data_IF_034285540856
#
_entry.id   IF_034285540856
#
_cell.length_a   1.000
_cell.length_b   1.000
_cell.length_c   1.000
_cell.angle_alpha   90.00
_cell.angle_beta   90.00
_cell.angle_gamma   90.00
#
_symmetry.space_group_name_H-M   'P 1'
#
loop_
_entity.id
_entity.type
_entity.pdbx_description
1 polymer ?
#
# COMPACT_ATOMS: atom_id res chain seq x y z
N UNK A 1 -6.71 10.33 -6.91
CA UNK A 1 -7.50 8.93 -5.86
C UNK A 1 -8.81 9.74 -5.36
N UNK A 2 -10.18 8.50 -5.80
CA UNK A 2 -11.45 8.56 -4.94
C UNK A 2 -10.96 8.37 -3.31
N UNK A 3 -11.42 9.11 -2.64
CA UNK A 3 -11.31 8.94 -0.83
C UNK A 3 -11.93 8.05 -0.53
N UNK A 4 -11.15 7.06 0.27
CA UNK A 4 -11.99 5.88 1.43
C UNK A 4 -12.46 6.64 2.93
N UNK A 5 -13.37 6.17 2.56
CA UNK A 5 -14.65 6.22 3.72
C UNK A 5 -14.30 5.17 4.73
N UNK A 6 -14.24 5.45 5.99
CA UNK A 6 -14.73 4.53 7.10
C UNK A 6 -15.04 5.15 8.28
N UNK A 7 -16.35 5.03 8.75
CA UNK A 7 -17.41 5.80 9.47
C UNK A 7 -17.00 7.29 9.09
N UNK A 8 -16.51 8.48 9.88
CA UNK A 8 -16.82 9.28 9.88
C UNK A 8 -15.29 10.08 9.74
N UNK A 9 -14.16 9.09 8.97
CA UNK A 9 -13.44 9.62 8.66
C UNK A 9 -12.65 9.22 7.23
N UNK A 10 -12.13 9.97 6.54
CA UNK A 10 -11.83 9.51 4.97
C UNK A 10 -10.56 9.70 4.97
N UNK A 11 -9.62 8.94 3.69
CA UNK A 11 -8.69 8.40 3.72
C UNK A 11 -8.22 8.77 2.27
N UNK A 12 -7.39 9.08 1.85
CA UNK A 12 -7.19 9.37 0.34
C UNK A 12 -5.55 9.67 0.05
N UNK A 13 -4.64 9.33 -0.98
CA UNK A 13 -3.19 9.93 -1.37
C UNK A 13 -3.48 11.01 -2.14
N UNK A 14 -2.44 11.99 -2.13
CA UNK A 14 -2.64 13.00 -3.24
C UNK A 14 -0.47 13.82 -2.84
N UNK A 15 -0.63 14.41 -4.17
CA UNK A 15 0.61 14.44 -4.52
C UNK A 15 0.88 16.09 -3.61
N UNK A 16 2.15 15.88 -3.02
CA UNK A 16 2.55 17.41 -2.74
C UNK A 16 2.50 18.63 -3.53
N UNK A 17 2.78 19.39 -2.89
CA UNK A 17 2.50 20.45 -3.65
C UNK A 17 3.91 21.06 -4.39
N UNK A 18 3.99 21.14 -5.87
CA UNK A 18 5.16 21.37 -5.93
C UNK A 18 6.14 20.58 -6.53
N UNK A 19 5.58 19.21 -5.31
CA UNK A 19 6.16 17.66 -5.78
C UNK A 19 5.68 16.60 -6.23
N UNK A 20 6.66 15.71 -6.30
CA UNK A 20 6.08 14.77 -6.98
C UNK A 20 6.14 13.23 -6.04
N UNK A 21 6.14 13.93 -4.51
CA UNK A 21 6.12 12.98 -3.57
C UNK A 21 4.59 12.70 -3.24
N UNK A 22 4.08 11.87 -2.86
CA UNK A 22 2.28 11.37 -2.42
C UNK A 22 2.73 11.54 -0.57
N UNK A 23 1.63 11.85 0.01
CA UNK A 23 0.90 12.07 1.30
C UNK A 23 -0.05 11.44 1.31
N UNK A 24 -0.50 10.63 2.50
CA UNK A 24 -1.69 10.43 3.06
C UNK A 24 -2.57 11.70 3.34
N UNK A 25 -3.76 11.43 3.52
CA UNK A 25 -4.27 13.00 3.51
C UNK A 25 -5.37 12.33 4.43
N UNK A 26 -5.69 12.60 6.05
CA UNK A 26 -6.97 12.16 6.32
C UNK A 26 -8.13 13.32 6.48
N UNK A 27 -9.23 13.10 7.08
CA UNK A 27 -10.18 13.92 7.20
C UNK A 27 -10.72 13.19 8.09
N UNK A 28 -10.80 14.00 9.38
CA UNK A 28 -11.46 13.16 10.36
C UNK A 28 -10.54 12.62 11.55
N UNK A 29 -10.68 11.50 12.38
CA UNK A 29 -9.89 11.01 13.08
C UNK A 29 -8.39 10.70 12.86
N UNK A 30 -7.74 11.32 13.39
CA UNK A 30 -6.30 11.21 12.85
C UNK A 30 -5.24 10.28 14.15
N UNK A 31 -5.48 10.01 14.94
CA UNK A 31 -5.16 10.04 16.14
C UNK A 31 -4.28 8.37 15.24
N UNK A 32 -3.25 8.08 16.06
CA UNK A 32 -1.87 7.27 15.89
C UNK A 32 -1.40 7.59 14.19
N UNK A 33 -1.35 8.42 14.26
CA UNK A 33 -0.71 8.80 12.55
C UNK A 33 -0.07 10.48 12.56
N UNK A 34 1.51 10.40 12.10
CA UNK A 34 1.92 10.98 12.39
C UNK A 34 1.87 12.19 11.16
N UNK A 35 2.26 13.52 11.19
CA UNK A 35 1.92 13.93 10.24
C UNK A 35 1.29 15.63 10.66
N UNK A 36 0.81 16.57 9.92
CA UNK A 36 0.70 18.20 9.82
C UNK A 36 -0.43 18.43 9.53
N UNK A 37 -1.67 19.34 10.37
CA UNK A 37 -2.94 19.41 9.90
C UNK A 37 -2.68 20.91 9.55
N UNK A 38 -3.13 20.78 7.89
CA UNK A 38 -2.99 21.75 6.80
C UNK A 38 -4.82 22.30 6.42
N UNK A 39 -5.21 23.29 6.82
CA UNK A 39 -6.43 23.31 5.89
C UNK A 39 -7.56 22.60 6.28
N UNK A 40 -7.17 21.99 7.62
CA UNK A 40 -8.11 20.91 8.14
C UNK A 40 -8.54 19.02 7.86
N UNK A 41 -7.04 19.01 6.97
CA UNK A 41 -7.14 17.65 6.45
C UNK A 41 -5.77 17.74 7.10
N UNK A 42 -5.77 16.35 7.49
CA UNK A 42 -3.94 15.86 8.48
C UNK A 42 -3.35 15.00 7.54
N UNK A 43 -2.00 16.03 7.04
CA UNK A 43 -1.26 15.32 5.82
C UNK A 43 -0.07 14.62 6.62
N UNK A 44 -0.26 13.12 5.97
CA UNK A 44 1.31 12.61 6.71
C UNK A 44 2.05 12.26 5.69
N UNK A 45 3.23 12.14 5.88
CA UNK A 45 3.97 11.41 5.14
C UNK A 45 4.00 9.40 4.57
N UNK A 46 4.13 9.37 4.03
CA UNK A 46 4.46 7.83 3.73
C UNK A 46 5.70 6.79 4.51
N UNK A 47 5.34 6.92 5.42
CA UNK A 47 6.92 6.28 6.42
C UNK A 47 5.78 4.97 7.09
N UNK A 48 6.27 4.40 7.63
CA UNK A 48 6.21 2.82 8.32
C UNK A 48 5.01 3.21 9.05
N UNK A 49 5.19 3.52 9.96
CA UNK A 49 4.10 3.86 11.03
C UNK A 49 2.97 4.51 10.35
N UNK A 50 2.75 5.48 9.44
CA UNK A 50 1.60 5.39 9.06
C UNK A 50 1.13 4.40 8.18
N UNK A 51 1.60 3.75 7.97
CA UNK A 51 1.49 2.60 6.46
C UNK A 51 0.67 1.25 7.83
N UNK A 52 1.47 0.98 8.64
CA UNK A 52 1.19 0.32 9.99
C UNK A 52 -0.12 0.98 10.31
N UNK A 53 -0.23 2.01 10.78
CA UNK A 53 -1.60 2.77 11.34
C UNK A 53 -3.01 2.61 10.20
N UNK A 54 -2.34 2.40 8.86
CA UNK A 54 -3.87 2.55 8.12
C UNK A 54 -3.88 1.34 8.14
N UNK A 55 -3.35 0.20 7.80
CA UNK A 55 -3.64 -1.28 7.96
C UNK A 55 -4.01 -1.55 9.01
N UNK A 56 -4.19 -0.59 10.41
CA UNK A 56 -5.07 -1.26 11.42
C UNK A 56 -6.39 -0.43 11.55
N UNK A 57 -6.61 0.54 11.00
CA UNK A 57 -7.99 1.27 10.34
C UNK A 57 -8.37 0.37 9.52
N UNK A 58 -7.81 -0.41 8.49
CA UNK A 58 -8.32 -0.68 7.22
C UNK A 58 -7.66 -2.34 7.04
N UNK A 59 -8.44 -2.61 7.44
CA UNK A 59 -7.58 -4.21 7.67
C UNK A 59 -7.37 -4.94 6.48
N UNK A 60 -8.28 -4.60 5.59
CA UNK A 60 -8.21 -5.54 4.32
C UNK A 60 -6.65 -5.03 3.01
N UNK A 61 -6.26 -3.70 3.87
CA UNK A 61 -4.72 -3.47 3.46
C UNK A 61 -3.56 -4.75 3.74
N UNK A 62 -3.98 -5.75 5.16
CA UNK A 62 -3.58 -6.19 5.16
C UNK A 62 -3.46 -7.68 4.14
N UNK A 63 -1.77 -7.70 4.13
CA UNK A 63 -1.45 -8.87 3.29
C UNK A 63 -2.15 -10.39 3.72
N UNK A 64 -2.39 -11.42 3.18
CA UNK A 64 -3.22 -12.45 3.86
C UNK A 64 -2.72 -13.84 3.20
N UNK A 65 -2.83 -14.90 4.22
CA UNK A 65 -2.67 -16.08 3.48
C UNK A 65 -3.15 -16.62 2.03
N UNK A 66 -3.29 -17.09 0.97
CA UNK A 66 -4.07 -17.41 0.07
C UNK A 66 -4.22 -18.37 -0.41
N UNK A 67 -3.76 -19.53 0.69
CA UNK A 67 -4.34 -20.33 0.64
C UNK A 67 -3.68 -21.44 -0.93
N UNK A 68 -4.78 -22.71 -0.91
CA UNK A 68 -4.00 -23.80 -2.35
C UNK A 68 -5.31 -22.87 -3.25
N UNK A 69 -5.14 -21.69 -3.92
CA UNK A 69 -5.70 -20.97 -4.82
C UNK A 69 -4.63 -20.82 -6.11
N UNK A 70 -5.14 -21.03 -7.07
CA UNK A 70 -4.39 -19.91 -8.46
C UNK A 70 -3.81 -18.75 -8.13
N UNK A 71 -2.39 -18.53 -7.66
CA UNK A 71 -1.83 -17.49 -7.42
C UNK A 71 -0.54 -17.11 -8.12
N UNK A 72 -0.65 -16.07 -8.11
CA UNK A 72 0.74 -15.45 -9.23
C UNK A 72 1.82 -14.54 -8.63
N UNK A 73 2.92 -14.17 -8.19
CA UNK A 73 3.68 -13.38 -7.93
C UNK A 73 4.10 -12.54 -8.80
N UNK A 74 4.45 -11.23 -8.44
CA UNK A 74 4.67 -9.71 -9.15
C UNK A 74 5.69 -9.14 -8.34
N UNK A 75 6.64 -9.30 -9.39
CA UNK A 75 7.50 -8.86 -8.53
C UNK A 75 7.96 -7.40 -9.37
N UNK A 76 8.96 -6.30 -7.71
CA UNK A 76 8.35 -4.98 -8.18
C UNK A 76 9.70 -4.63 -7.14
N UNK A 77 11.01 -4.09 -8.13
CA UNK A 77 12.26 -3.55 -7.63
C UNK A 77 12.24 -2.51 -7.00
N UNK A 78 11.55 -1.48 -7.54
CA UNK A 78 11.74 -0.18 -7.69
C UNK A 78 10.14 0.28 -6.55
N UNK A 79 9.17 -0.54 -6.53
CA UNK A 79 8.61 0.05 -5.56
C UNK A 79 7.05 0.95 -6.25
N UNK A 80 7.23 0.52 -7.44
CA UNK A 80 6.35 1.38 -8.61
C UNK A 80 5.88 0.68 -9.27
N UNK A 81 5.68 -0.55 -9.66
CA UNK A 81 4.96 -1.08 -10.80
C UNK A 81 3.70 -2.19 -9.81
N UNK A 82 3.22 -1.66 -8.54
CA UNK A 82 2.47 -2.71 -8.25
C UNK A 82 0.84 -2.19 -8.93
N UNK A 83 0.70 -0.63 -9.11
CA UNK A 83 -0.88 -0.46 -9.83
C UNK A 83 -0.81 -1.01 -11.15
N UNK A 84 0.21 -1.04 -11.92
CA UNK A 84 0.11 -2.10 -13.44
C UNK A 84 -0.43 -3.39 -13.28
N UNK A 85 0.57 -3.91 -12.07
CA UNK A 85 0.05 -5.88 -11.50
C UNK A 85 -0.92 -5.66 -11.34
N UNK A 86 -2.11 -4.52 -10.02
CA UNK A 86 -3.24 -5.09 -9.87
C UNK A 86 -4.40 -4.60 -11.20
N UNK A 87 -3.97 -3.78 -12.27
CA UNK A 87 -5.01 -4.15 -13.29
C UNK A 87 -4.89 -4.89 -14.12
N UNK A 88 -3.36 -5.93 -14.26
CA UNK A 88 -3.63 -7.02 -14.88
C UNK A 88 -3.97 -8.41 -14.89
N UNK A 89 -4.05 -7.87 -13.05
CA UNK A 89 -4.68 -9.31 -12.49
C UNK A 89 -5.95 -9.15 -12.14
N UNK A 90 -6.85 -8.32 -12.12
CA UNK A 90 -8.12 -7.94 -12.57
C UNK A 90 -8.84 -8.46 -13.13
N UNK A 91 -10.03 -9.24 -12.68
CA UNK A 91 -11.15 -9.94 -13.31
C UNK A 91 -10.46 -11.10 -13.91
N UNK A 92 -9.21 -11.36 -13.60
CA UNK A 92 -8.88 -13.03 -14.16
C UNK A 92 -9.10 -13.93 -13.20
N UNK A 93 -9.35 -14.13 -11.83
CA UNK A 93 -9.58 -14.98 -10.49
C UNK A 93 -8.26 -15.69 -9.85
N UNK A 94 -7.37 -14.87 -10.53
CA UNK A 94 -5.89 -15.21 -9.58
C UNK A 94 -5.78 -14.28 -8.80
N UNK A 95 -4.80 -15.08 -6.92
CA UNK A 95 -5.08 -14.45 -6.35
C UNK A 95 -3.48 -13.84 -6.15
N UNK A 96 -3.55 -12.45 -6.31
CA UNK A 96 -2.22 -11.73 -6.68
C UNK A 96 -1.04 -12.31 -5.27
N UNK A 97 0.33 -12.15 -5.61
CA UNK A 97 1.61 -11.72 -4.58
C UNK A 97 1.79 -10.67 -4.63
N UNK A 98 1.65 -9.85 -4.33
CA UNK A 98 2.07 -8.02 -4.94
C UNK A 98 3.38 -7.63 -4.22
N UNK A 99 3.74 -8.21 -2.62
CA UNK A 99 4.73 -8.14 -2.29
C UNK A 99 6.12 -8.96 -2.24
N UNK A 100 6.44 -8.86 -3.48
CA UNK A 100 7.40 -9.97 -3.40
C UNK A 100 8.68 -9.19 -4.73
N UNK A 101 9.95 -9.76 -3.45
CA UNK A 101 11.46 -9.66 -3.94
C UNK A 101 12.17 -10.00 -3.24
N UNK A 102 13.62 -11.17 -4.38
CA UNK A 102 13.87 -11.65 -3.58
C UNK A 102 15.54 -10.75 -2.69
N UNK A 103 16.22 -11.66 -2.20
CA UNK A 103 16.73 -11.19 -0.70
C UNK A 103 18.03 -10.81 -2.04
N UNK A 104 18.66 -11.15 -3.01
CA UNK A 104 19.33 -10.50 -3.51
C UNK A 104 18.86 -9.08 -3.79
N UNK A 105 17.57 -8.71 -4.49
CA UNK A 105 17.12 -7.98 -5.10
C UNK A 105 17.00 -6.79 -4.35
N UNK A 106 16.67 -7.06 -2.88
CA UNK A 106 16.52 -5.88 -1.91
C UNK A 106 17.62 -5.56 -1.03
N UNK A 107 18.97 -6.72 -1.56
CA UNK A 107 19.95 -5.77 -0.91
C UNK A 107 20.81 -4.83 -2.10
N UNK A 108 20.48 -5.07 -3.48
CA UNK A 108 21.25 -4.39 -4.39
C UNK A 108 20.47 -2.54 -4.45
N UNK A 109 19.32 -2.93 -4.19
CA UNK A 109 18.23 -1.00 -4.18
C UNK A 109 18.13 -0.93 -3.02
N UNK A 110 18.92 -0.97 -1.70
CA UNK A 110 18.76 -0.75 -0.37
C UNK A 110 17.14 -0.98 0.40
N UNK A 111 16.73 -1.64 -0.62
CA UNK A 111 15.06 -1.70 -0.34
C UNK A 111 15.22 -3.29 1.15
N UNK A 112 14.32 -2.67 1.75
CA UNK A 112 14.20 -4.03 3.05
C UNK A 112 12.61 -4.86 2.63
N UNK A 113 12.39 -5.72 3.52
CA UNK A 113 11.23 -6.41 3.53
C UNK A 113 9.51 -5.72 3.82
N UNK A 114 10.27 -4.90 4.78
CA UNK A 114 8.95 -3.75 5.21
C UNK A 114 9.02 -2.78 4.07
N UNK A 115 9.65 -2.53 3.26
CA UNK A 115 9.87 -1.33 2.47
C UNK A 115 8.69 -2.04 1.44
N UNK A 116 8.98 -3.24 1.15
CA UNK A 116 8.59 -4.08 0.09
C UNK A 116 7.16 -4.06 0.22
N UNK A 117 6.48 -4.45 1.14
CA UNK A 117 5.37 -4.66 1.83
C UNK A 117 4.56 -3.15 2.00
N UNK A 118 5.16 -2.29 2.12
CA UNK A 118 4.02 -1.13 2.32
C UNK A 118 3.95 -0.49 1.36
N UNK A 119 4.77 -0.63 0.13
CA UNK A 119 4.95 0.27 -0.84
C UNK A 119 3.80 -0.78 -2.02
N UNK A 120 3.30 -2.13 -1.88
CA UNK A 120 2.44 -2.80 -2.26
C UNK A 120 1.20 -2.69 -1.66
N UNK A 121 1.59 -2.32 -0.03
CA UNK A 121 -0.45 -1.98 0.21
C UNK A 121 -0.71 -0.83 -0.15
N UNK A 122 0.48 0.52 -0.36
CA UNK A 122 0.12 1.36 -0.75
C UNK A 122 -0.86 1.95 -1.93
N UNK A 123 -0.44 1.00 -3.23
CA UNK A 123 -0.60 0.74 -4.09
C UNK A 123 -2.26 -0.19 -4.12
N UNK A 124 -1.99 -0.92 -2.97
CA UNK A 124 -3.43 -1.86 -3.07
C UNK A 124 -4.33 -0.69 -2.33
N UNK A 125 -3.91 0.23 -1.49
CA UNK A 125 -5.18 1.16 -1.13
C UNK A 125 -5.29 2.44 -2.47
N UNK A 126 -4.35 3.00 -2.63
CA UNK A 126 -4.64 3.45 -3.85
C UNK A 126 -5.88 3.15 -4.57
N UNK A 127 -5.56 1.93 -5.86
CA UNK A 127 -6.22 1.47 -6.16
C UNK A 127 -7.37 0.36 -5.61
N UNK A 128 -7.70 1.12 -4.55
CA UNK A 128 -9.02 0.39 -4.20
C UNK A 128 -9.08 -1.23 -3.96
N UNK A 129 -7.84 -2.15 -4.35
CA UNK A 129 -8.28 -3.54 -4.38
C UNK A 129 -8.51 -4.30 -3.08
N UNK A 130 -9.66 -4.81 -3.12
CA UNK A 130 -10.37 -5.29 -1.81
C UNK A 130 -9.87 -6.83 -1.46
N UNK A 131 -9.88 -7.45 -2.88
CA UNK A 131 -9.66 -9.31 -2.44
C UNK A 131 -7.94 -9.36 -2.05
N UNK A 132 -7.91 -10.15 -1.59
CA UNK A 132 -6.79 -10.49 -0.53
C UNK A 132 -5.45 -10.90 -1.54
N UNK A 133 -4.78 -10.38 -0.89
CA UNK A 133 -3.22 -10.39 -1.44
C UNK A 133 -2.25 -11.23 -0.57
N UNK A 134 -1.26 -11.35 -1.05
CA UNK A 134 -0.29 -12.07 -0.90
C UNK A 134 1.01 -11.23 -0.68
N UNK A 135 2.05 -11.87 0.52
CA UNK A 135 3.21 -11.44 0.64
C UNK A 135 4.34 -12.32 0.35
N UNK A 136 5.48 -12.02 -0.40
CA UNK A 136 6.23 -13.74 -0.57
C UNK A 136 8.03 -13.15 -0.54
N UNK A 137 8.95 -13.30 0.29
CA UNK A 137 10.97 -13.01 -0.24
C UNK A 137 11.06 -14.52 -0.64
N UNK A 138 11.70 -13.76 -1.94
CA UNK A 138 12.38 -15.09 -2.98
C UNK A 138 13.85 -15.36 -2.06
N UNK A 139 14.32 -16.35 -1.72
CA UNK A 139 15.81 -16.35 -1.44
C UNK A 139 16.68 -16.63 -2.82
#
# INVERSE_FOLDING_TARGET
MKPIADNSTSYYLSFGKDSPQKFLCIEGNHSNFVGELQSGVYKCPLIPENAAALRERLPWLQPQPLGLVTSFGFGDRLGLATPGHITAVKNTGIAPVFAQQSVRGNSRTGRTPQIVLDDAMWAVFEMNWRAPWGRMQIM
#
